data_IF_703811742694
#
_entry.id   IF_703811742694
#
_cell.length_a   1.000
_cell.length_b   1.000
_cell.length_c   1.000
_cell.angle_alpha   90.00
_cell.angle_beta   90.00
_cell.angle_gamma   90.00
#
_symmetry.space_group_name_H-M   'P 1'
#
loop_
_entity.id
_entity.type
_entity.pdbx_description
1 polymer ?
#
# COMPACT_ATOMS: atom_id res chain seq x y z
N UNK A 1 -7.80 13.22 -4.87
CA UNK A 1 -8.09 11.99 -3.82
C UNK A 1 -6.73 11.53 -4.11
N UNK A 2 -5.94 11.34 -2.90
CA UNK A 2 -5.03 10.86 -2.17
C UNK A 2 -4.58 9.70 -2.11
N UNK A 3 -3.70 8.82 -3.01
CA UNK A 3 -3.18 7.43 -2.53
C UNK A 3 -2.23 7.22 -1.40
N UNK A 4 -2.29 6.51 -0.93
CA UNK A 4 -0.80 6.05 0.44
C UNK A 4 -0.47 4.68 -0.37
N UNK A 5 0.27 4.45 -0.81
CA UNK A 5 0.87 3.20 -1.80
C UNK A 5 1.90 2.17 -0.93
N UNK A 6 1.86 1.05 -1.29
CA UNK A 6 2.75 0.01 -0.16
C UNK A 6 3.75 -0.34 -1.15
N UNK A 7 4.92 -0.71 -0.65
CA UNK A 7 6.22 -0.90 -1.41
C UNK A 7 5.69 -2.05 -2.74
N UNK A 8 4.88 -2.97 -2.12
CA UNK A 8 4.30 -4.11 -3.42
C UNK A 8 3.54 -3.59 -4.29
N UNK A 9 2.79 -2.05 -4.28
CA UNK A 9 2.69 -1.42 -5.09
C UNK A 9 4.04 -0.60 -6.12
N UNK A 10 4.53 0.23 -5.50
CA UNK A 10 5.47 1.12 -6.13
C UNK A 10 6.53 0.11 -6.59
N UNK A 11 6.84 -1.43 -6.08
CA UNK A 11 7.72 -2.08 -7.09
C UNK A 11 7.02 -3.18 -7.82
N UNK A 12 6.25 -3.31 -8.06
CA UNK A 12 4.99 -3.74 -8.89
C UNK A 12 5.11 -2.64 -10.15
N UNK A 13 4.97 -1.64 -9.94
CA UNK A 13 4.60 -0.63 -10.97
C UNK A 13 6.54 -0.62 -11.88
N UNK A 14 7.75 -0.48 -11.47
CA UNK A 14 8.66 -0.73 -12.28
C UNK A 14 9.25 -1.83 -12.49
N UNK A 15 9.05 -3.09 -11.99
CA UNK A 15 9.20 -4.53 -11.58
C UNK A 15 7.68 -5.50 -11.52
N UNK A 16 7.39 -5.46 -12.80
CA UNK A 16 5.98 -6.55 -12.34
C UNK A 16 5.57 -7.71 -12.21
N UNK A 17 7.25 -8.43 -12.61
CA UNK A 17 7.25 -10.23 -12.23
C UNK A 17 8.00 -9.90 -10.97
N UNK A 18 8.07 -8.62 -10.23
CA UNK A 18 8.24 -8.89 -8.34
C UNK A 18 6.42 -9.21 -7.76
N UNK A 19 5.55 -9.15 -8.73
CA UNK A 19 4.21 -9.85 -8.57
C UNK A 19 4.08 -11.07 -9.32
N UNK A 20 2.81 -11.98 -8.25
CA UNK A 20 2.34 -13.03 -8.77
C UNK A 20 1.47 -12.35 -9.84
N UNK A 21 0.86 -11.86 -9.47
CA UNK A 21 -1.02 -11.78 -9.98
C UNK A 21 -0.66 -10.50 -11.13
N UNK A 22 -1.13 -11.35 -12.46
CA UNK A 22 -1.18 -10.67 -12.87
C UNK A 22 -2.39 -9.68 -13.10
N UNK A 23 -3.24 -9.59 -12.37
CA UNK A 23 -4.32 -8.67 -12.55
C UNK A 23 -3.78 -7.65 -11.45
N UNK A 24 -3.46 -7.59 -10.34
CA UNK A 24 -2.70 -6.63 -10.12
C UNK A 24 -1.25 -6.12 -10.62
N UNK A 25 -0.75 -6.41 -11.64
CA UNK A 25 0.55 -5.72 -12.34
C UNK A 25 -0.23 -4.91 -13.24
N UNK A 26 -1.13 -5.50 -13.98
CA UNK A 26 -2.23 -4.41 -14.80
C UNK A 26 -3.11 -3.63 -14.39
N UNK A 27 -3.86 -3.68 -12.99
CA UNK A 27 -4.58 -2.81 -12.14
C UNK A 27 -3.43 -1.53 -11.57
N UNK A 28 -2.12 -1.86 -11.08
CA UNK A 28 -1.02 -1.00 -10.89
C UNK A 28 -1.01 -0.18 -11.71
N UNK A 29 -0.36 -0.87 -12.77
CA UNK A 29 -0.19 -0.28 -13.80
C UNK A 29 -1.15 0.93 -14.78
N UNK A 30 -2.28 0.15 -15.05
CA UNK A 30 -3.35 1.37 -15.18
C UNK A 30 -3.52 2.36 -14.39
N UNK A 31 -3.41 2.40 -12.61
CA UNK A 31 -3.61 3.28 -11.52
C UNK A 31 -2.82 4.68 -11.96
N UNK A 32 -1.11 3.59 -11.86
CA UNK A 32 -0.25 4.48 -11.64
C UNK A 32 0.12 5.57 -13.53
N UNK A 33 -0.05 4.94 -14.27
CA UNK A 33 -0.29 5.38 -15.26
C UNK A 33 -1.57 7.01 -15.86
N UNK A 34 -2.74 6.49 -14.72
CA UNK A 34 -3.69 7.59 -15.01
C UNK A 34 -3.51 8.66 -14.24
N UNK A 35 -3.03 8.32 -12.94
CA UNK A 35 -2.43 9.30 -11.86
C UNK A 35 -1.62 10.33 -12.30
N UNK A 36 -0.16 9.63 -12.83
CA UNK A 36 0.84 10.39 -13.44
C UNK A 36 0.33 11.25 -14.47
N UNK A 37 -1.30 11.27 -15.40
CA UNK A 37 -1.54 12.38 -16.23
C UNK A 37 -2.39 13.15 -15.45
N UNK A 38 -2.72 12.70 -14.46
CA UNK A 38 -4.16 13.46 -13.96
C UNK A 38 -3.17 14.15 -12.71
N UNK A 39 -2.37 14.52 -12.22
CA UNK A 39 -1.39 15.35 -11.45
C UNK A 39 -2.41 16.29 -10.52
N UNK A 40 -3.37 17.18 -10.97
CA UNK A 40 -4.37 17.67 -10.38
C UNK A 40 -5.46 17.48 -9.76
N UNK A 41 -5.52 16.58 -10.13
CA UNK A 41 -6.85 15.19 -10.12
C UNK A 41 -6.58 14.28 -8.74
N UNK A 42 -5.18 13.57 -8.68
CA UNK A 42 -4.75 12.73 -7.96
C UNK A 42 -3.14 13.10 -7.05
N UNK A 43 -3.09 12.45 -6.27
CA UNK A 43 -1.49 12.41 -5.33
C UNK A 43 -1.15 10.94 -5.00
N UNK A 44 0.03 10.98 -5.17
CA UNK A 44 0.76 9.83 -4.65
C UNK A 44 1.58 10.10 -3.16
N UNK A 45 1.11 9.07 -1.73
CA UNK A 45 2.27 9.17 -0.72
C UNK A 45 2.80 7.77 -1.27
N UNK A 46 3.99 7.99 -0.66
CA UNK A 46 4.73 6.32 -0.38
C UNK A 46 5.69 6.94 1.53
N UNK A 47 5.12 5.89 1.82
CA UNK A 47 6.35 5.85 2.96
C UNK A 47 7.56 5.81 2.77
N UNK A 48 8.45 6.54 3.43
CA UNK A 48 9.71 6.03 3.77
C UNK A 48 10.15 5.36 3.66
N UNK A 49 10.10 3.98 4.25
CA UNK A 49 10.19 3.21 5.09
C UNK A 49 9.64 2.26 3.57
N UNK A 50 8.77 2.61 2.65
CA UNK A 50 7.99 1.87 1.88
C UNK A 50 8.97 2.19 -0.05
N UNK A 51 9.72 2.93 0.88
CA UNK A 51 10.58 3.74 -0.84
C UNK A 51 12.14 2.52 -0.36
N UNK A 52 12.66 2.42 1.02
CA UNK A 52 13.27 1.19 1.00
C UNK A 52 13.40 0.08 0.76
N UNK A 53 12.02 -0.18 0.97
CA UNK A 53 11.18 -1.55 0.76
C UNK A 53 11.55 -1.81 -1.00
N UNK A 54 11.20 -0.82 -1.50
CA UNK A 54 10.99 -1.14 -3.00
C UNK A 54 12.27 -0.82 -3.87
N UNK A 55 13.36 0.11 -2.97
CA UNK A 55 15.08 -0.75 -3.65
C UNK A 55 15.12 -1.93 -3.12
N UNK A 56 14.97 -2.60 -1.52
CA UNK A 56 15.09 -3.98 -1.66
C UNK A 56 14.82 -4.82 -2.31
N UNK A 57 13.48 -4.65 -3.19
CA UNK A 57 12.85 -5.78 -3.91
C UNK A 57 13.35 -5.79 -5.25
N UNK A 58 14.24 -4.67 -5.53
CA UNK A 58 15.29 -4.45 -6.87
C UNK A 58 16.33 -5.39 -6.62
N UNK A 59 16.50 -4.58 -5.48
CA UNK A 59 18.16 -5.56 -5.22
C UNK A 59 18.05 -7.05 -5.58
N UNK A 60 16.54 -7.30 -4.47
CA UNK A 60 16.88 -8.88 -4.37
C UNK A 60 16.48 -9.56 -5.48
N UNK A 61 15.78 -8.47 -6.36
CA UNK A 61 15.86 -9.55 -8.41
C UNK A 61 16.84 -9.18 -8.88
N UNK A 62 17.60 -8.74 -8.64
CA UNK A 62 19.12 -8.62 -9.25
C UNK A 62 20.36 -9.39 -8.39
N UNK A 63 20.04 -9.23 -7.03
CA UNK A 63 21.21 -10.53 -6.77
C UNK A 63 21.11 -11.78 -5.42
N UNK A 64 19.93 -11.46 -5.60
CA UNK A 64 19.27 -12.37 -4.81
C UNK A 64 18.85 -13.99 -5.13
N UNK A 65 20.04 -14.39 -6.18
CA UNK A 65 19.94 -15.56 -6.78
C UNK A 65 19.34 -16.81 -6.02
N UNK A 66 20.01 -16.86 -4.95
CA UNK A 66 19.44 -17.18 -3.62
C UNK A 66 18.31 -17.64 -2.99
N UNK A 67 17.16 -16.72 -3.74
CA UNK A 67 15.97 -16.94 -2.50
C UNK A 67 15.31 -17.06 -3.42
N UNK A 68 14.51 -17.78 -2.89
CA UNK A 68 13.08 -18.61 -3.43
C UNK A 68 11.75 -17.72 -4.15
N UNK A 69 11.78 -16.41 -3.81
CA UNK A 69 11.03 -15.62 -4.77
C UNK A 69 11.62 -15.15 -6.13
N UNK A 70 12.83 -15.27 -6.07
CA UNK A 70 13.52 -14.79 -7.38
C UNK A 70 14.07 -16.12 -8.08
N UNK A 71 15.00 -17.27 -7.49
CA UNK A 71 15.12 -17.90 -8.06
C UNK A 71 14.13 -18.83 -9.38
N UNK A 72 12.98 -19.13 -9.17
CA UNK A 72 12.30 -19.45 -10.13
C UNK A 72 12.24 -18.67 -11.57
N UNK A 73 12.47 -17.37 -11.62
CA UNK A 73 12.18 -16.29 -13.04
C UNK A 73 14.11 -15.81 -12.75
N UNK A 74 14.71 -16.74 -11.97
CA UNK A 74 15.93 -15.98 -12.64
C UNK A 74 16.26 -14.44 -12.32
N UNK A 75 17.68 -13.81 -12.35
CA UNK A 75 17.55 -12.63 -11.81
C UNK A 75 17.68 -11.50 -12.94
N UNK A 76 17.69 -10.35 -12.79
CA UNK A 76 17.61 -9.25 -13.66
C UNK A 76 18.90 -8.72 -13.95
N UNK A 77 19.49 -8.45 -14.64
CA UNK A 77 20.74 -7.99 -15.62
C UNK A 77 20.76 -6.48 -15.05
N UNK A 78 22.62 -6.20 -14.69
CA UNK A 78 22.64 -4.63 -14.08
C UNK A 78 22.11 -3.90 -14.75
N UNK A 79 21.94 -3.86 -16.04
CA UNK A 79 21.80 -2.85 -16.56
C UNK A 79 20.00 -2.31 -16.60
N UNK A 80 19.55 -3.57 -16.25
CA UNK A 80 17.79 -3.71 -16.04
C UNK A 80 17.52 -2.97 -14.62
N UNK A 81 18.63 -3.57 -13.56
CA UNK A 81 18.56 -2.94 -12.09
C UNK A 81 19.09 -1.60 -11.84
N UNK A 82 19.98 -0.74 -12.87
CA UNK A 82 20.54 0.65 -12.67
C UNK A 82 19.07 1.33 -13.29
N UNK A 83 18.65 0.72 -14.35
CA UNK A 83 17.37 1.28 -15.07
C UNK A 83 16.14 1.59 -14.37
N UNK A 84 15.87 0.66 -13.45
CA UNK A 84 14.90 0.87 -12.83
C UNK A 84 14.74 1.40 -11.57
N UNK A 85 16.22 1.22 -10.71
CA UNK A 85 16.72 2.51 -9.67
C UNK A 85 16.60 3.20 -10.36
N UNK A 86 17.42 4.39 -11.16
CA UNK A 86 17.33 5.11 -11.46
C UNK A 86 16.03 5.86 -12.14
N UNK A 87 15.12 5.53 -12.56
CA UNK A 87 13.49 5.52 -12.67
C UNK A 87 13.09 6.25 -11.72
N UNK A 88 12.79 4.83 -10.53
CA UNK A 88 12.70 4.91 -8.90
C UNK A 88 12.73 6.26 -8.63
N UNK A 89 14.07 6.59 -8.23
CA UNK A 89 14.92 7.75 -7.96
C UNK A 89 14.57 9.08 -8.65
N UNK A 90 14.08 8.83 -9.73
CA UNK A 90 13.89 10.52 -10.67
C UNK A 90 12.53 10.70 -10.06
N UNK A 91 11.68 9.63 -9.50
CA UNK A 91 10.01 9.82 -9.78
C UNK A 91 9.60 10.33 -8.26
N UNK A 92 10.30 9.38 -6.93
CA UNK A 92 10.85 10.03 -5.82
C UNK A 92 11.78 11.38 -5.56
N UNK A 93 12.92 12.14 -6.18
CA UNK A 93 13.06 12.52 -5.93
C UNK A 93 12.08 14.27 -6.10
N UNK A 94 12.35 15.20 -4.94
CA UNK A 94 11.23 16.12 -4.98
C UNK A 94 9.79 16.22 -5.13
N UNK A 95 9.55 14.88 -4.88
CA UNK A 95 8.07 14.61 -5.15
C UNK A 95 7.35 14.57 -6.75
N UNK A 96 8.64 14.16 -7.31
CA UNK A 96 8.41 14.02 -9.25
C UNK A 96 6.82 13.56 -9.29
N UNK A 97 6.94 12.43 -8.78
CA UNK A 97 5.59 11.68 -8.99
C UNK A 97 4.81 11.22 -7.48
N UNK A 98 6.29 10.51 -6.78
CA UNK A 98 5.58 9.81 -5.68
C UNK A 98 6.23 10.54 -4.61
N UNK A 99 5.63 11.33 -3.71
CA UNK A 99 5.94 12.32 -2.52
C UNK A 99 5.91 11.38 -1.18
N UNK A 100 6.79 11.83 -0.41
CA UNK A 100 7.62 10.97 0.67
C UNK A 100 6.38 11.16 1.86
N UNK A 101 6.45 10.45 2.28
CA UNK A 101 5.43 10.31 3.76
C UNK A 101 6.62 10.11 5.07
N UNK A 102 6.96 10.93 5.36
CA UNK A 102 7.84 10.91 6.53
C UNK A 102 7.24 10.13 8.10
N UNK A 103 7.96 9.22 8.48
CA UNK A 103 7.21 8.33 9.27
C UNK A 103 7.72 9.61 10.42
N UNK A 104 6.57 9.81 11.28
CA UNK A 104 6.38 10.58 12.76
C UNK A 104 6.30 9.77 13.68
N UNK A 105 6.44 10.62 14.93
CA UNK A 105 6.13 9.95 16.02
C UNK A 105 4.05 9.80 16.38
N UNK A 106 3.39 10.10 15.39
CA UNK A 106 2.12 9.83 15.88
C UNK A 106 1.97 8.78 15.23
N UNK A 107 2.69 8.26 13.93
CA UNK A 107 2.33 6.95 12.88
C UNK A 107 2.68 5.55 14.19
N UNK A 108 3.65 5.89 14.86
CA UNK A 108 4.32 5.24 15.74
C UNK A 108 3.21 4.84 16.77
N UNK A 109 2.65 5.59 17.24
CA UNK A 109 1.79 5.69 18.66
C UNK A 109 0.12 5.34 18.17
N UNK A 110 0.12 5.48 17.02
CA UNK A 110 -1.07 5.52 15.95
C UNK A 110 -1.52 3.67 15.80
N UNK A 111 -0.11 2.84 15.56
CA UNK A 111 0.09 1.59 15.69
C UNK A 111 -0.57 0.70 16.30
N UNK A 112 -1.31 1.18 17.59
CA UNK A 112 -1.82 0.90 18.74
C UNK A 112 -3.36 0.91 18.66
N UNK A 113 -3.65 1.46 17.60
CA UNK A 113 -5.12 1.09 17.34
C UNK A 113 -5.64 0.18 16.32
N UNK A 114 -4.61 -0.06 15.55
CA UNK A 114 -4.50 -1.42 14.52
C UNK A 114 -3.55 -2.74 15.52
N UNK A 115 -2.76 -2.72 15.22
CA UNK A 115 -2.07 -4.17 16.09
C UNK A 115 -3.29 -4.65 17.33
N UNK A 116 -3.91 -3.95 18.47
CA UNK A 116 -4.46 -5.14 19.20
C UNK A 116 -6.06 -5.65 19.05
N UNK A 117 -6.36 -5.14 17.21
CA UNK A 117 -7.29 -5.80 16.22
C UNK A 117 -6.30 -6.84 15.49
N UNK A 118 -5.75 -6.92 14.79
CA UNK A 118 -4.94 -8.07 14.60
C UNK A 118 -4.78 -8.97 15.48
N UNK A 119 -3.62 -8.92 16.90
CA UNK A 119 -3.78 -10.11 17.58
C UNK A 119 -4.78 -10.33 18.17
N UNK A 120 -5.87 -10.22 18.22
CA UNK A 120 -7.39 -9.90 18.80
C UNK A 120 -7.95 -10.66 17.99
N UNK A 121 -8.20 -10.41 16.69
CA UNK A 121 -8.88 -11.32 15.72
C UNK A 121 -8.50 -12.41 15.00
N UNK A 122 -6.97 -12.39 14.85
CA UNK A 122 -5.80 -13.26 14.52
C UNK A 122 -6.95 -13.91 12.95
N UNK A 123 -6.93 -12.84 12.40
CA UNK A 123 -7.65 -12.60 10.57
C UNK A 123 -6.28 -13.64 10.07
N UNK A 124 -6.44 -15.03 9.40
CA UNK A 124 -5.60 -15.91 8.61
C UNK A 124 -6.63 -16.67 7.92
N UNK A 125 -5.86 -16.75 6.56
CA UNK A 125 -5.91 -17.77 5.55
C UNK A 125 -6.32 -19.13 6.35
N UNK A 126 -6.66 -19.72 6.35
CA UNK A 126 -7.46 -21.55 6.95
C UNK A 126 -5.76 -22.00 7.37
N UNK A 127 -5.21 -21.76 8.10
CA UNK A 127 -4.10 -21.93 9.09
C UNK A 127 -4.10 -21.91 10.47
N UNK A 128 -3.57 -23.43 11.11
CA UNK A 128 -4.00 -23.24 12.86
C UNK A 128 -3.01 -22.10 13.72
N UNK A 129 -2.13 -21.82 12.49
CA UNK A 129 -0.92 -20.48 13.14
C UNK A 129 -1.37 -19.67 12.51
N UNK A 130 -1.28 -18.07 13.39
CA UNK A 130 -2.17 -17.26 13.01
C UNK A 130 -0.73 -16.24 13.21
N UNK A 131 -0.04 -16.04 11.90
CA UNK A 131 1.02 -14.97 12.87
C UNK A 131 0.60 -13.90 12.53
N UNK A 132 0.57 -12.60 13.04
CA UNK A 132 0.05 -11.29 13.31
C UNK A 132 1.04 -10.25 12.12
N UNK A 133 0.62 -9.40 11.61
CA UNK A 133 1.15 -8.61 10.93
C UNK A 133 2.30 -7.98 10.91
N UNK A 134 3.08 -7.51 9.87
CA UNK A 134 4.33 -6.59 10.25
C UNK A 134 3.72 -5.46 10.87
N UNK A 135 4.86 -5.21 11.83
CA UNK A 135 4.94 -3.68 12.28
C UNK A 135 4.83 -2.77 11.00
N UNK A 136 5.06 -2.55 9.70
CA UNK A 136 5.33 -2.15 8.90
C UNK A 136 4.15 -1.68 8.17
N UNK A 137 3.80 -2.83 8.18
CA UNK A 137 1.82 -2.90 7.53
C UNK A 137 1.03 -1.95 8.41
N UNK A 138 0.89 -2.06 9.91
CA UNK A 138 0.32 -1.73 11.15
C UNK A 138 0.73 -0.41 10.50
N UNK A 139 2.60 0.66 10.43
CA UNK A 139 2.50 1.94 10.31
C UNK A 139 1.82 2.23 9.03
N UNK A 140 1.54 1.26 7.84
CA UNK A 140 0.74 1.94 6.53
C UNK A 140 -0.66 2.25 7.03
N UNK A 141 -1.42 1.44 7.64
CA UNK A 141 -2.43 1.67 7.98
C UNK A 141 -2.59 2.96 9.21
N UNK A 142 -1.31 3.10 9.62
CA UNK A 142 -1.73 4.59 10.89
C UNK A 142 -1.83 5.58 10.04
N UNK A 143 -0.31 5.72 9.09
CA UNK A 143 -0.42 6.93 8.33
C UNK A 143 -1.66 7.05 7.37
N UNK A 144 -1.96 6.19 6.88
CA UNK A 144 -3.29 6.30 6.22
C UNK A 144 -4.69 6.98 7.06
N UNK A 145 -5.09 6.70 8.19
CA UNK A 145 -5.70 7.19 9.27
C UNK A 145 -5.00 9.05 9.49
N UNK A 146 -3.65 8.90 9.67
CA UNK A 146 -3.07 10.25 9.67
C UNK A 146 -3.94 11.12 8.32
N UNK A 147 -3.53 11.04 7.25
CA UNK A 147 -3.63 11.24 5.90
C UNK A 147 -5.06 11.62 5.99
N UNK A 148 -6.25 10.26 6.16
CA UNK A 148 -7.67 10.40 5.91
C UNK A 148 -8.39 11.94 7.08
N UNK A 149 -7.24 12.06 8.35
CA UNK A 149 -7.98 12.98 9.39
C UNK A 149 -7.08 14.37 8.70
N UNK A 150 -6.28 14.56 7.95
CA UNK A 150 -5.79 15.87 6.82
C UNK A 150 -6.32 15.94 5.88
N UNK A 151 -6.74 15.52 5.18
CA UNK A 151 -7.19 15.44 3.44
C UNK A 151 -8.90 14.82 3.59
N UNK A 152 -9.33 14.35 4.82
CA UNK A 152 -10.57 13.85 4.71
C UNK A 152 -10.84 12.29 4.44
N UNK A 153 -11.59 11.40 4.95
CA UNK A 153 -11.66 10.13 4.75
C UNK A 153 -11.73 9.56 3.39
N UNK A 154 -13.29 10.72 2.67
CA UNK A 154 -13.50 9.77 1.85
C UNK A 154 -12.58 10.67 0.17
N UNK A 155 -11.54 11.20 0.64
CA UNK A 155 -10.35 11.62 -0.55
C UNK A 155 -9.10 10.99 -0.52
N UNK A 156 -8.97 10.11 0.61
CA UNK A 156 -7.39 8.94 1.25
C UNK A 156 -8.30 7.81 0.88
N UNK A 157 -6.93 6.81 -0.24
CA UNK A 157 -7.33 5.30 -0.17
C UNK A 157 -5.72 4.96 -0.07
N UNK A 158 -5.82 3.57 0.47
CA UNK A 158 -4.61 2.81 0.89
C UNK A 158 -4.70 1.62 -0.61
N UNK A 159 -3.63 2.06 -1.34
CA UNK A 159 -3.52 0.87 -2.37
C UNK A 159 -2.13 -0.35 -2.05
N UNK A 160 -3.13 -1.20 -1.95
CA UNK A 160 -1.80 -2.36 -1.51
C UNK A 160 -2.26 -3.97 -2.57
N UNK A 161 -1.27 -4.59 -2.72
CA UNK A 161 -1.44 -6.07 -3.11
C UNK A 161 -1.15 -7.16 -1.66
N UNK A 162 -1.40 -6.30 -0.56
CA UNK A 162 -1.33 -7.38 0.93
C UNK A 162 -2.75 -7.81 0.71
N UNK A 163 -2.62 -9.09 1.30
CA UNK A 163 -4.46 -9.54 1.87
C UNK A 163 -4.84 -8.93 3.13
N UNK A 164 -3.95 -9.92 3.87
CA UNK A 164 -3.64 -9.02 5.33
C UNK A 164 -3.90 -7.96 5.74
N UNK A 165 -2.99 -7.14 5.37
CA UNK A 165 -3.34 -5.31 5.80
C UNK A 165 -4.93 -5.01 5.16
N UNK A 166 -5.17 -5.63 4.17
CA UNK A 166 -6.96 -5.34 3.87
C UNK A 166 -7.73 -5.46 4.47
N UNK A 167 -7.19 -6.93 4.77
CA UNK A 167 -8.53 -7.67 5.61
C UNK A 167 -8.57 -7.13 7.07
N UNK A 168 -7.18 -6.23 7.43
CA UNK A 168 -7.48 -5.91 8.92
C UNK A 168 -8.10 -4.22 8.84
N UNK A 169 -8.02 -3.44 7.56
CA UNK A 169 -8.40 -2.44 7.34
C UNK A 169 -10.29 -2.40 7.24
N UNK A 170 -10.43 -3.97 6.44
CA UNK A 170 -11.63 -4.06 6.37
C UNK A 170 -12.29 -4.50 7.74
N UNK A 171 -12.07 -5.28 8.65
CA UNK A 171 -12.19 -5.49 9.88
C UNK A 171 -12.33 -4.59 10.92
N UNK A 172 -11.29 -3.26 10.45
CA UNK A 172 -11.60 -1.91 11.24
C UNK A 172 -12.44 -0.82 10.93
N UNK A 173 -12.99 -1.31 10.10
CA UNK A 173 -14.41 -0.61 9.22
C UNK A 173 -15.73 -1.35 9.65
N UNK A 174 -15.89 -2.32 10.25
CA UNK A 174 -16.58 -3.09 10.79
C UNK A 174 -17.02 -2.66 11.77
N UNK A 175 -18.41 -2.89 12.35
CA UNK A 175 -19.04 -2.61 13.72
C UNK A 175 -17.72 -3.52 15.04
N UNK A 176 -16.95 -2.83 15.75
CA UNK A 176 -16.39 -3.86 16.99
C UNK A 176 -17.18 -3.74 18.33
N UNK A 177 -17.60 -4.48 18.70
CA UNK A 177 -18.49 -4.64 19.97
C UNK A 177 -18.04 -3.84 21.48
N UNK A 178 -18.54 -3.09 21.98
CA UNK A 178 -17.87 -2.21 22.73
C UNK A 178 -17.12 -3.23 24.05
N UNK A 179 -17.84 -4.40 24.33
CA UNK A 179 -16.93 -5.01 25.38
C UNK A 179 -15.18 -5.31 24.73
N UNK A 180 -15.47 -4.93 23.36
CA UNK A 180 -13.94 -5.36 22.89
C UNK A 180 -12.98 -4.80 22.81
N UNK A 181 -13.45 -3.24 22.02
CA UNK A 181 -13.10 -2.09 22.27
C UNK A 181 -12.60 -1.41 23.55
N UNK A 182 -13.57 -1.62 24.47
CA UNK A 182 -13.13 -1.43 26.47
C UNK A 182 -11.33 -2.32 26.33
N UNK A 183 -11.84 -3.82 26.64
CA UNK A 183 -11.00 -4.79 26.55
C UNK A 183 -9.30 -4.40 25.82
N UNK A 184 -9.72 -3.98 24.75
CA UNK A 184 -8.43 -3.63 23.89
C UNK A 184 -8.04 -2.29 24.08
N UNK A 185 -8.71 -1.41 24.89
CA UNK A 185 -8.09 -0.29 25.11
C UNK A 185 -8.28 0.84 24.03
N UNK A 186 -8.96 0.34 22.81
CA UNK A 186 -9.12 1.55 22.28
C UNK A 186 -9.60 2.84 21.98
N UNK A 187 -10.67 2.87 23.88
CA UNK A 187 -10.60 4.23 23.83
C UNK A 187 -9.81 5.29 23.93
N UNK A 188 -8.52 4.83 23.99
CA UNK A 188 -6.88 5.14 24.15
C UNK A 188 -6.82 5.96 22.54
N UNK A 189 -7.23 5.40 21.73
CA UNK A 189 -7.45 6.34 20.71
C UNK A 189 -7.47 8.14 20.30
N UNK A 190 -8.65 8.38 20.96
CA UNK A 190 -8.54 9.32 21.43
C UNK A 190 -7.60 10.65 21.62
N UNK A 191 -7.19 10.10 22.52
CA UNK A 191 -5.84 10.50 23.34
C UNK A 191 -4.36 10.58 22.27
N UNK A 192 -4.67 9.40 21.47
CA UNK A 192 -3.90 9.50 19.96
C UNK A 192 -3.92 10.51 18.94
N UNK A 193 -5.00 10.19 18.55
CA UNK A 193 -5.78 10.74 17.10
C UNK A 193 -7.10 11.92 17.10
N UNK A 194 -7.04 12.64 18.42
CA UNK A 194 -8.23 13.50 18.69
C UNK A 194 -9.59 12.72 18.55
N UNK A 195 -9.56 11.88 17.95
CA UNK A 195 -10.70 11.46 17.63
C UNK A 195 -11.24 9.30 18.55
N UNK A 196 -12.61 9.27 18.73
CA UNK A 196 -12.94 8.30 19.07
C UNK A 196 -12.51 6.84 17.96
N UNK A 197 -12.12 5.97 18.50
CA UNK A 197 -12.44 4.56 17.73
C UNK A 197 -13.33 4.27 17.00
N UNK A 198 -13.71 3.88 15.91
CA UNK A 198 -14.39 3.50 14.79
C UNK A 198 -14.09 3.70 13.69
N UNK A 199 -15.04 3.21 12.54
CA UNK A 199 -15.33 2.61 11.80
C UNK A 199 -14.76 4.17 10.88
N UNK A 200 -15.48 5.19 11.40
CA UNK A 200 -14.76 6.64 10.34
C UNK A 200 -13.68 6.93 10.66
N UNK A 201 -13.08 6.20 11.23
CA UNK A 201 -11.19 7.16 11.42
C UNK A 201 -10.40 6.55 10.06
N UNK A 202 -11.09 5.18 9.64
CA UNK A 202 -10.51 4.34 8.64
C UNK A 202 -10.20 5.25 7.48
N UNK A 203 -9.33 4.94 6.26
CA UNK A 203 -9.74 5.65 5.03
C UNK A 203 -10.40 4.86 4.15
N UNK A 204 -10.62 5.08 2.64
CA UNK A 204 -10.80 3.68 1.40
C UNK A 204 -9.80 3.37 1.84
N UNK A 205 -9.86 2.07 0.86
CA UNK A 205 -8.32 1.04 0.67
C UNK A 205 -8.69 -0.08 -0.40
N UNK A 206 -8.35 -0.37 -1.28
CA UNK A 206 -8.07 -1.84 -2.32
C UNK A 206 -7.02 -2.37 -2.03
N UNK A 207 -7.60 -3.62 -2.49
CA UNK A 207 -6.80 -4.89 -2.49
C UNK A 207 -6.56 -5.21 -3.98
N UNK A 208 -5.79 -4.63 -4.49
CA UNK A 208 -5.21 -4.62 -6.11
C UNK A 208 -4.98 -6.01 -6.85
N UNK A 209 -5.02 -7.36 -5.85
CA UNK A 209 -5.18 -8.69 -6.16
C UNK A 209 -6.34 -9.10 -6.59
N UNK A 210 -7.26 -9.03 -5.35
CA UNK A 210 -8.78 -9.51 -5.12
C UNK A 210 -10.20 -8.07 -5.75
N UNK A 211 -9.64 -6.90 -6.01
CA UNK A 211 -10.83 -5.92 -5.84
C UNK A 211 -11.85 -6.37 -7.29
N UNK A 212 -13.12 -6.41 -7.08
CA UNK A 212 -13.71 -6.40 -7.86
C UNK A 212 -14.03 -5.13 -8.91
N UNK A 213 -14.64 -5.16 -9.83
CA UNK A 213 -15.05 -3.75 -10.95
C UNK A 213 -15.77 -3.07 -10.31
N UNK A 214 -16.28 -3.14 -9.83
CA UNK A 214 -17.61 -2.30 -8.51
C UNK A 214 -16.44 -1.47 -7.28
N UNK A 215 -15.75 -2.34 -6.74
CA UNK A 215 -14.97 -1.96 -5.99
C UNK A 215 -13.78 -0.50 -6.42
N UNK A 216 -13.26 -0.94 -8.21
CA UNK A 216 -12.15 0.25 -8.92
C UNK A 216 -13.26 1.03 -8.71
N UNK A 217 -14.68 0.96 -9.60
CA UNK A 217 -15.34 1.72 -9.93
C UNK A 217 -15.76 3.35 -8.72
N UNK A 218 -15.71 2.65 -7.64
CA UNK A 218 -16.17 3.63 -6.12
C UNK A 218 -15.10 4.14 -6.16
N UNK A 219 -14.02 3.88 -6.51
CA UNK A 219 -13.01 4.91 -6.18
C UNK A 219 -12.63 6.00 -7.77
N UNK A 220 -12.63 5.47 -8.57
CA UNK A 220 -12.29 6.16 -9.66
C UNK A 220 -13.16 6.57 -10.49
N UNK A 221 -14.29 6.03 -10.34
CA UNK A 221 -16.07 6.79 -11.46
C UNK A 221 -16.40 5.03 -12.39
N UNK A 222 -15.14 5.34 -12.76
CA UNK A 222 -14.98 4.08 -14.12
C UNK A 222 -14.04 2.95 -13.92
N UNK A 223 -14.41 2.17 -14.37
CA UNK A 223 -12.91 0.94 -14.64
C UNK A 223 -12.84 -0.06 -16.02
N UNK A 224 -12.38 -0.36 -16.87
CA UNK A 224 -10.81 -0.04 -16.14
C UNK A 224 -10.53 1.32 -16.47
N UNK A 225 -9.43 1.99 -16.56
CA UNK A 225 -9.22 3.47 -16.58
C UNK A 225 -8.51 3.75 -17.59
N UNK A 226 -8.64 4.93 -18.56
CA UNK A 226 -8.63 4.90 -19.99
C UNK A 226 -6.85 4.40 -20.08
N UNK A 227 -6.21 3.80 -21.00
CA UNK A 227 -5.04 3.87 -21.44
C UNK A 227 -4.51 5.16 -21.06
N UNK A 228 -3.82 5.64 -20.79
CA UNK A 228 -2.91 6.94 -21.17
C UNK A 228 -1.55 6.78 -21.37
N UNK A 229 -1.02 7.03 -22.21
CA UNK A 229 0.37 7.37 -23.23
C UNK A 229 1.14 8.37 -21.77
N UNK A 230 2.32 7.54 -21.22
CA UNK A 230 3.35 8.09 -20.15
C UNK A 230 3.89 8.19 -21.17
N UNK A 231 4.90 9.72 -20.72
CA UNK A 231 6.31 9.64 -21.49
C UNK A 231 7.25 8.68 -20.67
N UNK A 232 8.64 8.83 -21.54
CA UNK A 232 9.51 8.06 -21.04
C UNK A 232 9.74 7.22 -19.66
N UNK A 233 8.84 6.28 -19.01
CA UNK A 233 8.89 5.64 -17.53
C UNK A 233 9.17 4.02 -17.92
N UNK A 234 11.15 4.03 -17.76
CA UNK A 234 11.23 2.82 -17.66
C UNK A 234 10.88 2.07 -16.83
N UNK A 235 10.39 0.66 -17.45
CA UNK A 235 10.15 -0.58 -16.44
C UNK A 235 10.09 -1.71 -17.22
N UNK A 236 10.77 -2.98 -16.31
CA UNK A 236 10.83 -4.17 -17.01
C UNK A 236 9.74 -5.27 -17.15
N UNK A 237 9.25 -5.17 -18.15
CA UNK A 237 8.37 -6.22 -18.22
C UNK A 237 8.83 -7.18 -19.61
N UNK A 238 8.93 -8.54 -19.36
CA UNK A 238 9.34 -9.43 -19.30
C UNK A 238 8.41 -10.03 -20.93
N UNK A 239 8.90 -10.42 -21.98
CA UNK A 239 8.26 -10.45 -22.99
C UNK A 239 7.96 -11.87 -23.27
#
# INVERSE_FOLDING_TARGET
MYFLIDANVAAGYYLPRSLKSMKAQESIRLILNYVRNHPDEHFIYIPNFCVAETFSVFMKHSFGQWNNHVNKLGTIDTRIYKSITRQFQKDIHNGHFMYHYELSRYHILGINLVAPIDHYYKISRGSKRVTPMGTYDHLIISMGVHLAHIHGRDNVCILSCDNRLIEILEKCKTRIPLGVVKKLDLTSAHELTGRMFGPKLFPKHLNLKTATKKEYERIFTSWPLPETKVGRVYRYVEK
#
